data_IF_591731151381
#
_entry.id   IF_591731151381
#
_cell.length_a   1.000
_cell.length_b   1.000
_cell.length_c   1.000
_cell.angle_alpha   90.00
_cell.angle_beta   90.00
_cell.angle_gamma   90.00
#
_symmetry.space_group_name_H-M   'P 1'
#
loop_
_entity.id
_entity.type
_entity.pdbx_description
1 polymer ?
#
# COMPACT_ATOMS: atom_id res chain seq x y z
N UNK A 1 -10.39 24.67 -15.83
CA UNK A 1 -8.60 25.86 -15.70
C UNK A 1 -8.69 24.84 -16.93
N UNK A 2 -7.54 25.03 -18.04
CA UNK A 2 -6.84 24.18 -18.94
C UNK A 2 -5.07 24.89 -17.76
N UNK A 3 -5.34 24.33 -16.90
CA UNK A 3 -3.70 24.34 -16.10
C UNK A 3 -2.27 24.06 -17.27
N UNK A 4 -0.96 24.51 -16.72
CA UNK A 4 0.08 24.27 -17.84
C UNK A 4 0.37 22.59 -17.24
N UNK A 5 0.78 21.51 -18.03
CA UNK A 5 1.21 20.58 -17.65
C UNK A 5 2.45 20.18 -17.74
N UNK A 6 3.10 20.04 -16.67
CA UNK A 6 4.74 19.45 -16.70
C UNK A 6 5.21 19.08 -17.83
N UNK A 7 6.61 19.62 -17.86
CA UNK A 7 6.90 19.15 -19.50
C UNK A 7 6.66 20.32 -20.69
N UNK A 8 5.93 20.97 -20.68
CA UNK A 8 4.98 22.07 -21.85
C UNK A 8 6.69 23.11 -21.42
N UNK A 9 7.29 23.36 -20.68
CA UNK A 9 8.18 23.84 -20.97
C UNK A 9 9.36 23.98 -21.92
N UNK A 10 9.92 25.12 -23.09
CA UNK A 10 11.00 25.00 -23.81
C UNK A 10 12.02 24.10 -23.33
N UNK A 11 12.73 24.39 -22.05
CA UNK A 11 13.74 23.95 -21.82
C UNK A 11 13.75 22.49 -21.54
N UNK A 12 12.01 21.97 -21.33
CA UNK A 12 12.17 20.14 -20.83
C UNK A 12 12.14 19.36 -22.24
N UNK A 13 12.80 18.99 -22.56
CA UNK A 13 13.75 18.12 -23.74
C UNK A 13 12.59 16.68 -23.58
N UNK A 14 12.60 15.80 -22.58
CA UNK A 14 11.91 14.97 -22.58
C UNK A 14 11.29 14.62 -21.22
N UNK A 15 9.91 14.09 -20.75
CA UNK A 15 9.73 13.40 -19.46
C UNK A 15 9.63 12.15 -19.21
N UNK A 16 10.01 11.41 -18.52
CA UNK A 16 10.01 9.44 -17.97
C UNK A 16 8.50 9.62 -17.56
N UNK A 17 7.68 9.11 -18.36
CA UNK A 17 6.14 8.68 -17.23
C UNK A 17 5.71 6.79 -17.49
N UNK A 18 5.14 6.58 -16.93
CA UNK A 18 4.86 5.13 -17.09
C UNK A 18 3.61 4.87 -18.30
N UNK A 19 2.48 6.07 -18.29
CA UNK A 19 1.78 6.02 -19.50
C UNK A 19 1.65 7.25 -20.38
N UNK A 20 2.57 6.89 -21.53
CA UNK A 20 2.90 8.27 -22.14
C UNK A 20 1.38 9.02 -23.02
N UNK A 21 0.31 7.46 -23.21
CA UNK A 21 -0.52 7.73 -24.18
C UNK A 21 -1.59 8.51 -23.64
N UNK A 22 -1.24 8.48 -21.88
CA UNK A 22 -2.51 9.13 -21.18
C UNK A 22 -2.44 10.92 -21.06
N UNK A 23 -1.06 10.78 -21.49
CA UNK A 23 -0.59 12.45 -21.14
C UNK A 23 -1.46 13.31 -21.98
N UNK A 24 -1.67 14.75 -21.79
CA UNK A 24 -2.28 15.32 -22.88
C UNK A 24 -1.33 15.85 -24.53
N UNK A 25 -1.86 15.41 -25.13
CA UNK A 25 -1.14 15.89 -26.92
C UNK A 25 0.02 17.01 -26.86
N UNK A 26 -0.07 17.46 -26.24
CA UNK A 26 0.78 18.41 -26.62
C UNK A 26 2.46 18.57 -25.93
N UNK A 27 2.18 17.89 -24.64
CA UNK A 27 3.30 17.10 -24.29
C UNK A 27 3.54 15.55 -24.79
N UNK A 28 2.57 14.67 -25.43
CA UNK A 28 2.94 13.57 -25.58
C UNK A 28 4.20 13.31 -26.44
N UNK A 29 4.78 13.70 -27.46
CA UNK A 29 5.97 14.25 -28.21
C UNK A 29 7.05 14.29 -27.47
N UNK A 30 7.14 14.39 -25.92
CA UNK A 30 8.12 14.51 -25.84
C UNK A 30 7.94 13.38 -24.12
N UNK A 31 7.40 12.69 -23.85
CA UNK A 31 7.24 11.38 -23.58
C UNK A 31 8.33 9.69 -23.31
N UNK A 32 8.38 9.76 -22.41
CA UNK A 32 9.13 8.54 -22.67
C UNK A 32 8.64 7.50 -21.89
N UNK A 33 8.19 6.32 -22.38
CA UNK A 33 8.42 5.50 -21.24
C UNK A 33 9.07 5.17 -20.53
N UNK A 34 8.66 4.71 -18.54
CA UNK A 34 9.55 4.27 -17.44
C UNK A 34 8.66 3.93 -16.51
N UNK A 35 9.11 2.30 -16.37
CA UNK A 35 7.59 1.67 -16.09
C UNK A 35 8.59 1.47 -14.28
N UNK A 36 7.95 1.71 -13.60
CA UNK A 36 8.82 1.42 -12.30
C UNK A 36 9.41 -0.45 -11.52
N UNK A 37 8.09 -0.83 -12.42
CA UNK A 37 8.67 -2.29 -12.35
C UNK A 37 9.78 -2.96 -13.50
N UNK A 38 10.31 -2.30 -14.16
CA UNK A 38 11.51 -2.29 -15.21
C UNK A 38 13.15 -1.55 -14.58
N UNK A 39 12.80 -0.44 -13.69
CA UNK A 39 13.67 0.06 -12.60
C UNK A 39 13.99 -1.05 -11.63
N UNK A 40 13.03 -1.74 -11.09
CA UNK A 40 13.57 -2.27 -9.93
C UNK A 40 13.70 -3.81 -10.39
N UNK A 41 13.43 -4.52 -11.58
CA UNK A 41 13.64 -5.69 -11.80
C UNK A 41 15.53 -5.86 -12.25
N UNK A 42 15.94 -4.65 -12.26
CA UNK A 42 17.17 -4.49 -13.09
C UNK A 42 18.63 -4.24 -11.80
N UNK A 43 17.32 -4.08 -10.44
CA UNK A 43 18.31 -4.45 -9.42
C UNK A 43 19.52 -4.83 -9.27
N UNK A 44 20.65 -4.59 -8.82
CA UNK A 44 21.84 -5.54 -8.71
C UNK A 44 21.75 -5.98 -6.80
N UNK A 45 22.72 -6.59 -6.83
CA UNK A 45 22.64 -7.01 -5.28
C UNK A 45 23.18 -5.84 -3.85
N UNK A 46 23.72 -4.78 -4.53
CA UNK A 46 24.10 -3.95 -3.96
C UNK A 46 23.42 -2.61 -3.51
N UNK A 47 22.63 -2.78 -5.03
CA UNK A 47 21.37 -1.66 -4.55
C UNK A 47 20.06 -1.87 -3.98
N UNK A 48 20.00 -3.41 -3.68
CA UNK A 48 18.73 -4.27 -2.87
C UNK A 48 19.27 -4.22 -1.50
N UNK A 49 20.33 -4.66 -0.96
CA UNK A 49 20.88 -4.22 -0.06
C UNK A 49 20.97 -2.96 0.48
N UNK A 50 21.08 -2.37 -0.23
CA UNK A 50 21.12 -0.46 0.70
C UNK A 50 20.12 -0.35 0.68
N UNK A 51 18.65 -0.82 -0.24
CA UNK A 51 17.50 -0.75 0.26
C UNK A 51 16.84 -1.45 1.47
N UNK A 52 17.15 -2.71 1.95
CA UNK A 52 16.70 -3.64 2.97
C UNK A 52 17.71 -2.63 3.96
N UNK A 53 18.89 -2.05 3.51
CA UNK A 53 19.01 -1.43 5.10
C UNK A 53 18.64 0.07 5.47
N UNK A 54 18.05 0.98 4.14
CA UNK A 54 17.72 2.04 4.40
C UNK A 54 16.04 1.73 4.89
N UNK A 55 15.36 1.36 4.69
CA UNK A 55 14.17 0.56 4.93
C UNK A 55 13.83 -0.19 6.12
N UNK A 56 14.96 -0.58 6.85
CA UNK A 56 15.06 -1.53 7.86
C UNK A 56 14.54 -2.72 7.45
N UNK A 57 14.37 -3.12 6.93
CA UNK A 57 13.93 -4.50 6.19
C UNK A 57 14.84 -5.91 6.54
N UNK A 58 15.69 -5.78 7.58
CA UNK A 58 16.58 -7.02 7.72
C UNK A 58 16.37 -8.20 8.56
N UNK A 59 15.24 -7.79 9.41
CA UNK A 59 14.07 -8.82 9.98
C UNK A 59 13.11 -9.58 9.61
N UNK A 60 12.63 -8.94 8.02
CA UNK A 60 11.87 -9.42 7.12
C UNK A 60 12.44 -10.10 6.11
N UNK A 61 13.63 -10.28 6.05
CA UNK A 61 14.16 -11.14 4.92
C UNK A 61 14.00 -12.70 5.01
N UNK A 62 13.85 -13.14 6.10
CA UNK A 62 13.80 -15.03 6.07
C UNK A 62 12.12 -14.95 6.89
N UNK A 63 11.37 -14.42 6.28
CA UNK A 63 9.74 -14.92 7.01
C UNK A 63 9.43 -16.61 6.45
N UNK A 64 8.74 -17.02 7.47
CA UNK A 64 8.21 -18.30 7.39
C UNK A 64 7.26 -18.69 6.85
N UNK A 65 7.56 -19.76 6.19
CA UNK A 65 6.40 -20.15 5.09
C UNK A 65 4.58 -20.18 5.85
N UNK A 66 4.56 -19.89 6.77
CA UNK A 66 2.99 -19.48 7.26
C UNK A 66 2.43 -18.83 6.38
N UNK A 67 1.18 -19.12 6.71
CA UNK A 67 -0.20 -18.34 6.15
C UNK A 67 0.45 -16.65 6.75
N UNK A 68 0.28 -15.98 5.88
CA UNK A 68 0.75 -14.52 6.48
C UNK A 68 -0.37 -13.46 5.61
N UNK A 69 -0.51 -12.44 6.24
CA UNK A 69 -1.97 -11.35 6.12
C UNK A 69 -1.06 -10.20 6.29
N UNK A 70 -0.88 -9.34 5.16
CA UNK A 70 -0.22 -7.85 5.30
C UNK A 70 -2.03 -6.23 5.59
N UNK A 71 -2.16 -5.89 6.55
CA UNK A 71 -3.00 -4.88 6.51
C UNK A 71 -2.04 -4.17 6.81
N UNK A 72 -2.77 -2.97 5.51
CA UNK A 72 -2.30 -1.66 4.87
C UNK A 72 -3.24 -0.67 6.12
N UNK A 73 -3.10 -0.03 7.01
CA UNK A 73 -4.01 1.70 7.48
C UNK A 73 -3.50 2.46 6.75
N UNK A 74 -4.32 3.24 7.28
CA UNK A 74 -4.49 5.08 6.07
C UNK A 74 -4.98 6.06 7.52
N UNK A 75 -4.81 7.39 7.45
CA UNK A 75 -4.71 7.84 8.28
C UNK A 75 -6.65 9.08 7.90
N UNK A 76 -7.53 8.11 8.28
CA UNK A 76 -8.94 8.45 7.75
C UNK A 76 -9.25 9.29 8.81
N UNK A 77 -9.00 9.30 9.99
CA UNK A 77 -9.13 10.67 11.15
C UNK A 77 -8.43 11.61 10.84
N UNK A 78 -7.57 11.45 10.26
CA UNK A 78 -6.61 13.12 9.41
C UNK A 78 -7.38 14.10 9.11
N UNK A 79 -7.95 13.03 7.55
CA UNK A 79 -8.80 13.43 7.11
C UNK A 79 -10.15 13.98 7.22
N UNK A 80 -10.33 14.01 9.08
CA UNK A 80 -12.00 14.05 9.27
C UNK A 80 -13.26 12.82 8.84
N UNK A 81 -12.73 11.63 8.83
CA UNK A 81 -13.62 10.65 8.20
C UNK A 81 -14.49 10.55 9.62
N UNK A 82 -13.44 10.03 10.79
CA UNK A 82 -13.41 9.44 11.67
C UNK A 82 -12.89 10.09 13.04
N UNK A 83 -12.57 9.73 14.07
CA UNK A 83 -11.96 9.65 15.26
C UNK A 83 -10.38 8.63 15.57
N UNK A 84 -9.23 9.13 15.64
CA UNK A 84 -8.43 7.66 15.82
C UNK A 84 -9.18 7.11 16.71
N UNK A 85 -9.64 7.08 17.65
CA UNK A 85 -10.31 5.66 18.46
C UNK A 85 -11.06 4.85 17.60
N UNK A 86 -11.85 5.39 16.61
CA UNK A 86 -13.05 4.47 15.96
C UNK A 86 -11.92 3.94 15.26
N UNK A 87 -10.78 4.65 14.31
CA UNK A 87 -9.82 3.90 13.14
C UNK A 87 -9.60 2.72 14.00
N UNK A 88 -8.58 3.00 14.73
CA UNK A 88 -8.12 1.84 15.64
C UNK A 88 -8.84 0.86 16.45
N UNK A 89 -10.06 1.20 16.36
CA UNK A 89 -11.00 -0.02 16.81
C UNK A 89 -11.40 -1.10 15.82
N UNK A 90 -11.51 -0.52 14.36
CA UNK A 90 -11.79 -1.18 13.39
C UNK A 90 -10.46 -2.16 12.68
N UNK A 91 -9.36 -1.59 12.72
CA UNK A 91 -8.23 -2.40 12.56
C UNK A 91 -8.01 -3.32 12.98
N UNK A 92 -8.44 -3.10 14.35
CA UNK A 92 -8.22 -4.55 16.10
C UNK A 92 -9.58 -5.39 15.34
N UNK A 93 -10.39 -4.96 15.34
CA UNK A 93 -11.16 -5.97 14.42
C UNK A 93 -11.06 -6.62 13.27
N UNK A 94 -10.01 -6.29 11.90
CA UNK A 94 -9.48 -6.59 11.35
C UNK A 94 -8.68 -7.90 11.10
N UNK A 95 -7.64 -7.27 12.86
CA UNK A 95 -6.55 -7.97 13.47
C UNK A 95 -7.21 -9.50 14.13
N UNK A 96 -7.97 -9.11 14.81
CA UNK A 96 -8.60 -10.22 15.24
C UNK A 96 -9.14 -11.59 14.38
N UNK A 97 -10.24 -11.09 13.51
CA UNK A 97 -10.51 -12.18 12.52
C UNK A 97 -9.60 -12.72 11.44
N UNK A 98 -8.66 -11.86 11.08
CA UNK A 98 -7.66 -12.59 10.67
C UNK A 98 -6.75 -13.59 11.61
N UNK A 99 -6.32 -13.53 12.64
CA UNK A 99 -5.66 -13.96 13.53
C UNK A 99 -6.44 -15.64 13.99
N UNK A 100 -7.67 -15.07 14.20
CA UNK A 100 -8.86 -16.35 14.17
C UNK A 100 -8.66 -17.33 13.09
N UNK A 101 -8.56 -16.72 11.90
CA UNK A 101 -8.48 -17.38 10.62
C UNK A 101 -6.95 -18.05 10.25
N UNK A 102 -6.24 -17.74 11.16
CA UNK A 102 -5.11 -18.50 11.77
C UNK A 102 -3.68 -17.95 10.71
N UNK A 103 -3.97 -16.61 10.44
CA UNK A 103 -3.34 -15.78 10.11
C UNK A 103 -1.90 -15.05 10.81
N UNK A 104 -0.65 -15.27 10.56
CA UNK A 104 0.36 -14.07 10.96
C UNK A 104 0.34 -13.08 10.56
N UNK A 105 -0.32 -11.69 11.17
CA UNK A 105 -0.75 -10.58 10.54
C UNK A 105 0.97 -9.60 10.49
N UNK A 106 0.82 -8.97 10.12
CA UNK A 106 1.69 -7.53 9.53
C UNK A 106 0.87 -6.39 9.17
N UNK A 107 1.48 -5.26 10.02
CA UNK A 107 0.87 -4.09 9.87
C UNK A 107 1.97 -2.90 9.56
N UNK A 108 1.43 -2.46 8.13
CA UNK A 108 2.15 -1.62 7.52
C UNK A 108 1.23 -0.40 7.58
N UNK A 109 1.91 0.93 8.95
CA UNK A 109 1.26 2.02 8.91
C UNK A 109 1.32 3.21 7.94
N UNK A 110 0.80 3.94 7.62
CA UNK A 110 1.05 5.23 6.45
C UNK A 110 1.70 5.96 7.30
N UNK A 111 3.25 7.01 6.31
CA UNK A 111 3.49 7.24 6.97
C UNK A 111 3.53 8.56 7.92
N UNK A 112 1.79 9.05 7.47
CA UNK A 112 0.97 10.21 8.20
C UNK A 112 0.63 9.85 9.70
N UNK A 113 0.19 8.41 9.66
CA UNK A 113 0.02 8.14 10.99
C UNK A 113 0.54 8.53 12.49
N UNK A 114 -0.30 8.74 13.52
CA UNK A 114 0.88 8.75 15.04
C UNK A 114 0.81 7.42 15.34
N UNK A 115 1.86 6.80 15.62
CA UNK A 115 2.40 5.47 16.28
C UNK A 115 1.58 4.82 17.21
N UNK A 116 0.85 3.58 17.00
CA UNK A 116 0.34 2.91 17.81
C UNK A 116 0.58 1.44 17.47
N UNK A 117 0.10 0.55 18.50
CA UNK A 117 0.44 -0.93 18.64
C UNK A 117 -1.08 -1.83 18.38
N UNK A 118 -0.52 -2.57 17.41
CA UNK A 118 -2.14 -3.96 17.63
C UNK A 118 -1.49 -4.83 18.13
N UNK A 119 -2.25 -5.76 19.10
CA UNK A 119 -1.77 -7.12 19.47
C UNK A 119 -1.94 -7.82 18.54
N UNK A 120 -0.67 -9.05 19.02
CA UNK A 120 -0.90 -10.44 18.04
C UNK A 120 0.07 -9.66 16.50
N UNK A 121 0.12 -8.41 16.48
CA UNK A 121 0.79 -7.71 14.79
C UNK A 121 2.59 -8.03 14.93
N UNK A 122 2.75 -8.01 13.92
CA UNK A 122 4.03 -7.71 13.58
C UNK A 122 3.80 -6.13 12.76
N UNK A 123 4.61 -5.07 13.21
CA UNK A 123 4.74 -4.00 12.54
C UNK A 123 5.48 -3.53 11.60
N UNK A 124 5.34 -3.55 9.99
CA UNK A 124 6.89 -3.37 9.08
C UNK A 124 7.13 -1.99 9.58
N UNK A 125 8.53 -1.60 8.97
CA UNK A 125 8.72 -0.32 8.91
C UNK A 125 7.81 0.73 8.65
N UNK A 126 7.42 1.83 9.20
CA UNK A 126 6.34 3.22 8.66
C UNK A 126 7.20 3.71 7.14
N UNK A 127 8.38 3.66 7.44
CA UNK A 127 8.96 4.62 5.95
C UNK A 127 9.20 3.76 4.88
N UNK A 128 9.02 2.32 4.57
CA UNK A 128 8.87 1.37 3.97
C UNK A 128 7.88 1.58 2.69
N UNK A 129 8.31 1.96 1.02
CA UNK A 129 7.61 1.70 0.74
C UNK A 129 6.89 0.51 0.17
N UNK A 130 5.77 0.02 0.52
CA UNK A 130 4.95 -1.25 0.40
C UNK A 130 5.21 -2.17 -1.00
N UNK A 131 4.90 -1.27 -1.87
CA UNK A 131 5.56 -1.31 -3.30
C UNK A 131 6.86 -2.19 -3.86
N UNK A 132 7.71 -1.71 -2.96
CA UNK A 132 9.13 -2.51 -3.12
C UNK A 132 8.82 -3.78 -2.70
N UNK A 133 8.14 -4.18 -1.73
CA UNK A 133 8.17 -5.47 -0.69
C UNK A 133 8.55 -7.02 -2.29
N UNK A 134 7.87 -6.83 -2.83
CA UNK A 134 8.09 -7.79 -3.89
C UNK A 134 9.18 -8.33 -4.46
N UNK A 135 10.17 -6.91 -4.72
CA UNK A 135 11.41 -6.73 -5.51
C UNK A 135 12.76 -6.62 -4.38
N UNK A 136 12.03 -6.34 -3.06
CA UNK A 136 13.11 -6.74 -1.96
C UNK A 136 12.97 -8.09 -1.28
N UNK A 137 12.46 -8.45 -0.83
CA UNK A 137 11.82 -9.84 -0.37
C UNK A 137 11.17 -11.11 -1.39
N UNK A 138 11.84 -12.30 -0.83
CA UNK A 138 11.24 -13.41 -1.73
C UNK A 138 9.87 -14.08 -1.21
N UNK A 139 9.37 -13.32 0.02
CA UNK A 139 8.09 -13.47 0.74
C UNK A 139 6.54 -12.93 -0.17
N UNK A 140 5.49 -14.15 -0.35
CA UNK A 140 4.66 -12.98 -0.91
C UNK A 140 3.68 -13.51 0.24
N UNK A 141 2.59 -12.37 0.54
CA UNK A 141 1.46 -12.21 1.58
C UNK A 141 0.40 -13.44 1.25
N UNK A 142 -0.20 -14.11 1.65
CA UNK A 142 -1.19 -15.22 1.04
C UNK A 142 -2.60 -14.16 1.33
N UNK A 143 -2.49 -13.12 1.71
CA UNK A 143 -3.86 -11.91 2.05
C UNK A 143 -3.12 -10.62 2.12
N UNK A 144 -3.78 -9.67 1.32
CA UNK A 144 -3.68 -8.17 1.55
C UNK A 144 -5.12 -7.60 1.88
N UNK A 145 -5.61 -6.88 2.86
CA UNK A 145 -6.13 -6.01 3.27
C UNK A 145 -5.85 -4.33 3.22
N UNK A 146 -7.13 -3.56 3.09
CA UNK A 146 -7.04 -2.52 3.69
C UNK A 146 -8.48 -1.88 3.69
N UNK A 147 -8.56 -0.51 4.34
CA UNK A 147 -9.95 -0.29 4.24
C UNK A 147 -10.44 0.36 3.37
N UNK A 148 -9.38 1.21 2.34
CA UNK A 148 -9.36 1.31 0.86
C UNK A 148 -8.18 2.10 0.76
N UNK A 149 -6.93 1.31 -0.27
CA UNK A 149 -5.60 1.86 -0.52
C UNK A 149 -5.09 1.64 -1.94
N UNK A 150 -4.28 2.51 -2.53
CA UNK A 150 -4.10 2.31 -3.48
C UNK A 150 -2.92 1.60 -3.61
N UNK A 151 -2.36 1.58 -2.31
CA UNK A 151 -1.29 0.42 -2.10
C UNK A 151 -1.40 -0.91 -2.19
N UNK A 152 -2.57 -1.71 -2.63
CA UNK A 152 -3.02 -3.49 -2.74
C UNK A 152 -2.94 -3.10 -4.09
N UNK A 153 -3.07 -2.51 -5.04
CA UNK A 153 -2.57 -2.62 -6.22
C UNK A 153 -1.26 -1.65 -6.34
N UNK A 154 -0.01 -2.59 -6.49
CA UNK A 154 0.90 -2.13 -6.25
C UNK A 154 2.12 -2.28 -8.20
N UNK A 155 1.55 -1.02 -8.99
CA UNK A 155 1.94 -0.85 -10.13
C UNK A 155 2.17 -2.47 -10.73
N UNK A 156 0.99 -3.30 -10.83
CA UNK A 156 0.74 -4.43 -11.53
C UNK A 156 1.21 -5.57 -10.94
N UNK A 157 1.96 -5.08 -9.92
CA UNK A 157 2.27 -6.98 -9.22
C UNK A 157 1.82 -7.00 -8.24
N UNK A 158 0.99 -8.22 -7.03
CA UNK A 158 0.54 -8.03 -6.34
C UNK A 158 0.62 -8.58 -4.99
N UNK A 159 1.49 -7.70 -3.96
CA UNK A 159 2.11 -8.02 -2.59
C UNK A 159 1.62 -8.87 -2.36
N UNK A 160 0.08 -9.63 -2.24
CA UNK A 160 -0.22 -10.77 -2.15
C UNK A 160 -0.52 -11.98 -2.75
N UNK A 161 -1.42 -12.94 -2.68
CA UNK A 161 -1.81 -13.91 -3.57
C UNK A 161 -3.28 -13.27 -3.78
N UNK A 162 -3.83 -13.00 -2.83
CA UNK A 162 -5.23 -12.01 -2.72
C UNK A 162 -4.91 -10.97 -2.50
N UNK A 163 -5.60 -10.08 -2.74
CA UNK A 163 -5.70 -8.66 -2.24
C UNK A 163 -7.52 -7.76 -2.08
N UNK A 164 -7.56 -7.65 -0.72
CA UNK A 164 -8.99 -6.76 -0.90
C UNK A 164 -8.86 -5.37 0.09
N UNK A 165 -10.20 -4.73 -0.89
CA UNK A 165 -10.58 -3.23 -0.06
C UNK A 165 -11.82 -3.19 0.45
N UNK A 166 -11.82 -3.50 1.97
CA UNK A 166 -12.68 -3.60 2.76
C UNK A 166 -14.03 -2.69 2.24
N UNK A 167 -13.58 -1.64 2.48
CA UNK A 167 -14.60 -0.72 2.64
C UNK A 167 -15.13 -0.01 0.86
N UNK A 168 -15.99 -0.95 0.22
CA UNK A 168 -16.32 -0.26 -1.05
C UNK A 168 -16.11 1.40 -1.12
N UNK A 169 -15.52 1.76 -2.43
CA UNK A 169 -15.62 3.16 -2.99
C UNK A 169 -17.10 4.10 -2.43
N UNK A 170 -18.14 4.07 -2.75
CA UNK A 170 -19.13 4.71 -2.53
C UNK A 170 -19.31 5.06 -1.31
N UNK A 171 -18.70 4.09 -0.23
CA UNK A 171 -19.19 4.34 1.30
C UNK A 171 -17.98 4.77 2.35
N UNK A 172 -16.86 5.04 1.49
CA UNK A 172 -15.96 5.13 1.74
C UNK A 172 -15.60 6.93 1.85
N UNK A 173 -16.35 7.60 3.09
CA UNK A 173 -16.75 8.53 3.08
C UNK A 173 -17.65 8.88 4.66
N UNK A 174 -17.53 10.40 5.26
CA UNK A 174 -18.20 10.28 6.32
C UNK A 174 -19.45 10.12 6.97
N UNK A 175 -20.26 10.09 6.12
CA UNK A 175 -22.37 9.35 5.62
C UNK A 175 -21.62 8.25 6.02
N UNK A 176 -21.30 7.21 5.65
CA UNK A 176 -21.13 5.67 6.48
C UNK A 176 -20.33 5.49 7.10
N UNK A 177 -19.39 6.31 7.72
CA UNK A 177 -19.15 5.91 8.40
C UNK A 177 -19.25 4.88 9.53
N UNK A 178 -20.44 4.89 9.65
CA UNK A 178 -21.15 4.08 11.45
C UNK A 178 -21.36 2.41 10.63
N UNK A 179 -21.45 2.55 9.21
CA UNK A 179 -21.69 1.27 8.65
C UNK A 179 -20.67 0.38 8.44
N UNK A 180 -19.36 0.73 8.78
CA UNK A 180 -18.08 0.56 8.15
C UNK A 180 -17.40 -0.89 9.46
N UNK A 181 -17.65 -0.69 10.41
CA UNK A 181 -18.19 -1.82 11.53
C UNK A 181 -18.68 -2.81 11.08
N UNK A 182 -19.97 -3.11 10.41
CA UNK A 182 -20.98 -3.93 10.23
C UNK A 182 -20.65 -4.41 8.80
N UNK A 183 -19.81 -3.57 7.81
CA UNK A 183 -19.19 -3.90 6.51
C UNK A 183 -17.72 -4.99 6.74
N UNK A 184 -17.31 -4.65 7.44
CA UNK A 184 -16.33 -5.40 8.05
C UNK A 184 -16.50 -6.54 8.95
N UNK A 185 -17.51 -6.49 9.77
CA UNK A 185 -17.82 -7.92 10.85
C UNK A 185 -18.36 -8.76 9.78
N UNK A 186 -19.08 -8.49 8.53
CA UNK A 186 -19.76 -9.24 7.82
C UNK A 186 -18.76 -9.83 6.53
N UNK A 187 -17.65 -9.23 6.52
CA UNK A 187 -16.70 -9.50 5.49
C UNK A 187 -15.82 -11.27 5.85
N UNK A 188 -15.65 -12.11 5.00
CA UNK A 188 -15.28 -13.07 4.88
C UNK A 188 -13.77 -13.56 4.80
N UNK A 189 -13.02 -13.08 5.46
CA UNK A 189 -11.84 -13.18 5.35
C UNK A 189 -11.26 -14.31 5.48
N UNK A 190 -10.64 -14.48 3.94
CA UNK A 190 -10.05 -15.73 3.23
C UNK A 190 -9.86 -16.01 1.95
#
# INVERSE_FOLDING_TARGET
>A
MKGQVWGEESWIQSIEVEYPDKLPERIKKKAVELKFSTLLSGLNNKARSSFVKVFELESFYRMSSEKSCLVLTQPVDQVGICSAEFKINLYRIIVEKLTEKGYRVFIKQHPKELDYILDNTTKLPTLFPVELWFYLTSHRFDYCVALCSSGIHANGEPIARKSEQLIPLKFFNANYVSDWESIIDEHEFG
#
